data_IF_098829503574
#
_entry.id   IF_098829503574
#
_cell.length_a   1.000
_cell.length_b   1.000
_cell.length_c   1.000
_cell.angle_alpha   90.00
_cell.angle_beta   90.00
_cell.angle_gamma   90.00
#
_symmetry.space_group_name_H-M   'P 1'
#
loop_
_entity.id
_entity.type
_entity.pdbx_description
1 polymer ?
#
# COMPACT_ATOMS: atom_id res chain seq x y z
N UNK A 1 31.13 -15.25 7.92
CA UNK A 1 29.87 -14.67 7.41
C UNK A 1 29.08 -15.34 8.45
N UNK A 2 27.81 -14.52 9.19
CA UNK A 2 27.21 -14.59 10.35
C UNK A 2 26.28 -15.60 10.10
N UNK A 3 26.62 -17.13 10.56
CA UNK A 3 25.95 -18.18 10.44
C UNK A 3 24.91 -17.89 10.66
N UNK A 4 23.72 -17.47 11.13
CA UNK A 4 22.72 -17.11 12.38
C UNK A 4 21.19 -17.09 11.13
N UNK A 5 21.57 -16.40 9.95
CA UNK A 5 20.45 -15.61 9.23
C UNK A 5 20.90 -16.13 7.74
N UNK A 6 20.13 -16.56 6.86
CA UNK A 6 20.29 -16.69 5.15
C UNK A 6 20.45 -15.20 4.46
N UNK A 7 21.34 -15.64 3.76
CA UNK A 7 21.89 -14.84 2.37
C UNK A 7 20.63 -13.76 2.35
N UNK A 8 19.22 -14.62 2.06
CA UNK A 8 18.55 -13.87 1.41
C UNK A 8 17.53 -13.01 2.20
N UNK A 9 17.46 -13.06 3.54
CA UNK A 9 17.06 -11.91 4.11
C UNK A 9 18.18 -10.52 4.92
N UNK A 10 19.33 -10.61 4.57
CA UNK A 10 20.55 -9.92 4.65
C UNK A 10 20.26 -8.81 3.76
N UNK A 11 20.14 -7.21 4.17
CA UNK A 11 20.67 -6.69 3.05
C UNK A 11 21.76 -5.20 3.48
N UNK A 12 22.71 -4.61 2.86
CA UNK A 12 23.33 -3.66 3.26
C UNK A 12 22.61 -2.44 3.20
N UNK A 13 22.77 -1.34 4.42
CA UNK A 13 22.20 -0.18 4.26
C UNK A 13 23.47 1.43 3.45
N UNK A 14 23.16 2.29 3.31
CA UNK A 14 23.46 3.37 3.04
C UNK A 14 24.81 3.24 3.30
N UNK A 15 24.81 2.95 4.77
CA UNK A 15 26.53 3.48 5.01
C UNK A 15 27.50 2.02 5.16
N UNK A 16 26.74 0.83 4.49
CA UNK A 16 27.57 -0.05 4.32
C UNK A 16 27.12 -1.11 5.84
N UNK A 17 26.33 -1.12 6.11
CA UNK A 17 26.46 -1.84 7.62
C UNK A 17 25.48 -3.17 7.36
N UNK A 18 25.57 -4.35 7.56
CA UNK A 18 24.61 -5.60 6.96
C UNK A 18 23.02 -5.22 7.98
N UNK A 19 22.23 -5.39 7.42
CA UNK A 19 21.21 -5.25 8.06
C UNK A 19 20.06 -6.55 7.80
N UNK A 20 19.79 -7.39 9.08
CA UNK A 20 18.46 -8.14 8.58
C UNK A 20 16.74 -7.61 8.70
N UNK A 21 16.37 -7.98 6.79
CA UNK A 21 14.97 -7.59 7.17
C UNK A 21 14.10 -8.68 8.14
N UNK A 22 13.38 -8.50 9.13
CA UNK A 22 12.35 -8.75 9.57
C UNK A 22 10.90 -8.19 9.18
N UNK A 23 10.19 -9.46 8.98
CA UNK A 23 8.52 -9.36 8.84
C UNK A 23 7.54 -7.98 10.27
N UNK A 24 7.33 -7.38 10.21
CA UNK A 24 6.77 -6.77 10.89
C UNK A 24 5.39 -7.03 10.90
N UNK A 25 4.71 -7.23 10.16
CA UNK A 25 2.98 -7.84 9.43
C UNK A 25 3.45 -8.01 7.88
N UNK A 26 1.93 -9.34 7.97
CA UNK A 26 1.75 -9.44 6.03
C UNK A 26 0.14 -8.99 5.87
N UNK A 27 -0.40 -9.58 4.73
CA UNK A 27 -1.88 -9.39 4.65
C UNK A 27 -2.17 -8.98 3.24
N UNK A 28 -3.55 -8.25 3.33
CA UNK A 28 -3.89 -8.40 1.79
C UNK A 28 -4.04 -6.64 1.24
N UNK A 29 -4.22 -6.52 0.13
CA UNK A 29 -3.80 -4.87 0.08
C UNK A 29 -4.76 -4.27 -1.39
N UNK A 30 -5.17 -3.11 -1.15
CA UNK A 30 -5.98 -2.52 -2.24
C UNK A 30 -5.66 -1.40 -2.84
N UNK A 31 -5.64 -0.69 -3.69
CA UNK A 31 -5.05 0.21 -4.40
C UNK A 31 -6.04 0.64 -4.82
N UNK A 32 -6.67 1.69 -4.69
CA UNK A 32 -7.86 2.74 -5.33
C UNK A 32 -7.42 3.74 -5.76
N UNK A 33 -8.15 3.70 -6.98
CA UNK A 33 -8.22 5.34 -7.95
C UNK A 33 -9.63 5.97 -7.87
N UNK A 34 -9.59 7.15 -7.86
CA UNK A 34 -10.67 7.88 -7.94
C UNK A 34 -11.44 8.27 -8.97
N UNK A 35 -12.78 7.61 -9.62
CA UNK A 35 -13.22 7.46 -10.78
C UNK A 35 -14.25 8.51 -10.83
N UNK A 36 -14.45 9.65 -11.88
CA UNK A 36 -15.62 10.05 -12.37
C UNK A 36 -16.79 9.30 -12.48
N UNK A 37 -18.25 9.16 -11.68
CA UNK A 37 -19.20 8.16 -12.19
C UNK A 37 -19.75 7.87 -13.39
N UNK A 38 -19.47 9.08 -14.25
CA UNK A 38 -20.27 9.13 -15.66
C UNK A 38 -19.39 8.55 -16.43
N UNK A 39 -18.21 9.33 -16.26
CA UNK A 39 -17.32 9.00 -17.55
C UNK A 39 -16.45 8.27 -17.33
N UNK A 40 -16.39 7.61 -15.89
CA UNK A 40 -15.16 6.54 -15.80
C UNK A 40 -13.65 6.48 -15.77
N UNK A 41 -13.56 8.43 -15.93
CA UNK A 41 -12.16 8.74 -15.88
C UNK A 41 -11.72 8.91 -14.53
N UNK A 42 -10.49 8.75 -14.63
CA UNK A 42 -10.01 9.68 -13.39
C UNK A 42 -10.30 11.21 -12.89
N UNK A 43 -10.77 11.08 -11.53
CA UNK A 43 -10.98 12.36 -11.19
C UNK A 43 -9.77 13.18 -10.53
N UNK A 44 -9.02 12.22 -10.02
CA UNK A 44 -8.14 12.50 -8.89
C UNK A 44 -6.75 12.26 -9.06
N UNK A 45 -5.48 12.30 -8.97
CA UNK A 45 -4.48 11.99 -9.19
C UNK A 45 -3.93 11.21 -8.31
N UNK A 46 -4.76 11.74 -6.92
CA UNK A 46 -4.31 10.77 -5.30
C UNK A 46 -4.57 9.39 -5.63
N UNK A 47 -4.30 8.52 -4.93
CA UNK A 47 -4.46 6.87 -4.67
C UNK A 47 -5.06 7.07 -3.41
N UNK A 48 -5.91 5.95 -2.97
CA UNK A 48 -6.08 5.31 -1.61
C UNK A 48 -5.32 4.04 -1.63
N UNK A 49 -4.28 3.55 -0.62
CA UNK A 49 -3.96 2.59 -0.38
C UNK A 49 -4.54 1.79 0.69
N UNK A 50 -5.34 0.76 0.76
CA UNK A 50 -5.29 0.07 1.92
C UNK A 50 -5.13 -1.13 1.94
N UNK A 51 -4.22 -1.39 3.55
CA UNK A 51 -3.86 -2.78 4.27
C UNK A 51 -4.90 -2.90 5.29
N UNK A 52 -5.11 -4.65 4.83
CA UNK A 52 -5.68 -5.57 5.81
C UNK A 52 -4.68 -6.58 6.22
N UNK A 53 -4.57 -6.34 7.47
CA UNK A 53 -3.65 -7.65 8.30
C UNK A 53 -4.13 -8.55 8.69
N UNK A 54 -3.44 -9.64 8.58
CA UNK A 54 -4.18 -10.90 8.95
C UNK A 54 -4.40 -10.84 10.57
N UNK A 55 -4.40 -10.20 11.16
CA UNK A 55 -5.56 -10.09 12.35
C UNK A 55 -6.33 -9.14 12.52
N UNK A 56 -6.72 -8.76 11.10
CA UNK A 56 -8.38 -8.29 10.62
C UNK A 56 -8.23 -6.30 11.06
N UNK A 57 -6.63 -5.85 11.44
CA UNK A 57 -6.77 -4.17 11.42
C UNK A 57 -6.25 -4.27 9.97
N UNK A 58 -7.22 -2.77 9.92
CA UNK A 58 -6.82 -1.85 8.70
C UNK A 58 -5.74 -0.55 9.20
N UNK A 59 -5.06 -0.25 7.96
CA UNK A 59 -4.24 0.43 7.66
C UNK A 59 -4.33 1.36 6.20
N UNK A 60 -4.17 2.81 6.33
CA UNK A 60 -4.82 3.13 5.16
C UNK A 60 -3.48 4.40 4.91
N UNK A 61 -3.47 4.39 3.33
CA UNK A 61 -2.50 5.96 2.85
C UNK A 61 -3.13 6.23 1.77
N UNK A 62 -3.37 7.93 2.09
CA UNK A 62 -3.08 8.39 0.26
C UNK A 62 -1.74 8.57 0.05
N UNK A 63 -1.74 8.20 -1.02
CA UNK A 63 -0.94 7.87 -2.18
C UNK A 63 -0.81 9.14 -2.88
N UNK A 64 -0.04 10.58 -2.92
CA UNK A 64 -0.10 11.77 -3.52
C UNK A 64 1.55 11.68 -4.04
N UNK A 65 1.14 11.92 -5.13
CA UNK A 65 2.37 12.05 -6.18
C UNK A 65 3.18 12.92 -6.31
N UNK A 66 4.38 12.95 -5.83
CA UNK A 66 5.25 14.23 -5.98
C UNK A 66 5.80 14.77 -7.05
N UNK A 67 6.36 16.24 -7.25
CA UNK A 67 6.99 16.72 -8.51
C UNK A 67 8.55 15.88 -9.19
N UNK A 68 8.92 15.32 -7.79
CA UNK A 68 10.53 14.16 -8.16
C UNK A 68 9.57 12.71 -8.81
N UNK A 69 10.16 12.10 -9.90
CA UNK A 69 10.11 10.98 -9.90
C UNK A 69 9.86 10.07 -9.08
N UNK A 70 9.23 8.92 -9.03
CA UNK A 70 9.80 7.59 -8.44
C UNK A 70 9.74 8.22 -6.91
N UNK A 71 8.90 9.20 -6.63
CA UNK A 71 8.76 9.81 -5.44
C UNK A 71 7.28 10.19 -5.01
N UNK A 72 6.53 9.04 -3.94
CA UNK A 72 5.16 9.81 -3.55
C UNK A 72 5.60 9.99 -2.38
N UNK A 73 4.08 10.87 -1.23
CA UNK A 73 4.05 11.06 -0.33
C UNK A 73 2.90 9.98 0.19
N UNK A 74 3.08 9.59 1.30
CA UNK A 74 1.84 8.62 1.93
C UNK A 74 1.50 9.52 2.79
N UNK A 75 -0.02 9.91 3.24
CA UNK A 75 -0.56 10.46 4.33
C UNK A 75 -1.54 9.65 4.93
N UNK A 76 -1.47 9.33 6.41
CA UNK A 76 -2.32 8.43 7.01
C UNK A 76 -3.25 9.85 7.03
N UNK A 77 -4.96 9.06 7.02
CA UNK A 77 -6.16 10.05 6.88
C UNK A 77 -6.43 10.25 8.30
N UNK A 78 -7.07 11.07 8.68
CA UNK A 78 -7.68 11.12 9.97
C UNK A 78 -8.91 10.22 10.48
N UNK A 79 -9.74 9.54 9.46
CA UNK A 79 -10.78 8.89 9.65
C UNK A 79 -9.82 7.65 8.92
N UNK A 80 -10.47 6.46 9.74
CA UNK A 80 -10.14 5.16 9.06
C UNK A 80 -11.56 4.23 9.00
N UNK A 81 -12.03 4.01 7.91
CA UNK A 81 -12.63 2.62 7.97
C UNK A 81 -12.62 1.47 8.36
N UNK A 82 -13.82 0.74 8.52
CA UNK A 82 -13.53 -0.36 9.10
C UNK A 82 -13.51 -1.64 7.92
N UNK A 83 -14.00 -1.20 7.21
CA UNK A 83 -14.12 -2.01 5.82
C UNK A 83 -13.98 -1.32 4.32
N UNK A 84 -13.77 -2.00 3.39
CA UNK A 84 -13.40 -2.12 2.46
C UNK A 84 -14.75 -2.57 1.37
N UNK A 85 -14.93 -1.81 0.33
CA UNK A 85 -15.80 -2.43 -0.42
C UNK A 85 -15.70 -1.27 -1.72
N UNK A 86 -15.01 -1.70 -3.10
CA UNK A 86 -14.73 -0.66 -4.14
C UNK A 86 -15.18 -1.15 -5.71
N UNK A 87 -15.33 -0.77 -6.36
CA UNK A 87 -15.78 -1.04 -7.87
C UNK A 87 -14.55 -1.93 -8.95
N UNK A 88 -14.83 -2.99 -9.07
CA UNK A 88 -14.06 -3.33 -9.83
C UNK A 88 -14.61 -2.85 -11.47
N UNK A 89 -13.76 -1.66 -11.63
CA UNK A 89 -14.35 -2.04 -13.39
C UNK A 89 -13.94 -2.90 -14.23
N UNK A 90 -13.29 -3.52 -14.22
CA UNK A 90 -13.13 -4.45 -15.50
C UNK A 90 -14.17 -5.79 -15.39
N UNK A 91 -14.70 -5.47 -14.12
CA UNK A 91 -15.69 -6.69 -13.98
C UNK A 91 -16.89 -6.50 -14.04
N UNK A 92 -17.42 -4.90 -13.94
CA UNK A 92 -18.27 -4.38 -13.02
C UNK A 92 -18.88 -4.77 -12.04
N UNK A 93 -18.37 -5.24 -10.85
CA UNK A 93 -18.52 -5.52 -9.64
C UNK A 93 -18.41 -4.91 -8.51
N UNK A 94 -18.55 -5.24 -7.48
CA UNK A 94 -18.60 -4.64 -6.22
C UNK A 94 -17.31 -5.73 -5.71
N UNK A 95 -16.30 -5.36 -5.20
CA UNK A 95 -15.00 -6.16 -4.37
C UNK A 95 -14.82 -5.58 -2.99
N UNK A 96 -14.75 -6.90 -2.12
CA UNK A 96 -14.58 -6.58 -0.88
C UNK A 96 -12.88 -7.13 -0.50
N UNK A 97 -12.34 -6.06 0.57
CA UNK A 97 -10.93 -6.76 1.45
C UNK A 97 -11.32 -7.24 2.47
#
# INVERSE_FOLDING_TARGET
MCEKYPNSVLTENRSGETEVRSLKWKGEFAVLEYLDPKSLERSDKKKKLVLKKENGEFEEYFIIPTKQENKDLLITPKEKSRKYSFWDKDREKVVEL
#
